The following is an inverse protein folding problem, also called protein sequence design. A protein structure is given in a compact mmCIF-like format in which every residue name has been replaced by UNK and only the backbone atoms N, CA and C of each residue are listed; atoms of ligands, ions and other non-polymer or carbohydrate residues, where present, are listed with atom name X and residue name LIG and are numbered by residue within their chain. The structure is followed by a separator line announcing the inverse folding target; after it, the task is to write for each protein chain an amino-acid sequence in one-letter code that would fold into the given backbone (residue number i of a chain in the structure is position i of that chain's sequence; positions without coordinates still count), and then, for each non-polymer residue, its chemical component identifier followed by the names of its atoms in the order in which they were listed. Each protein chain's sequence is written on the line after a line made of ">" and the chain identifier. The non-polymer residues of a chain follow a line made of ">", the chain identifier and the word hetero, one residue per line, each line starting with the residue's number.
data_IF_308767823687
#
_entry.id   IF_308767823687
#
_cell.length_a   1.000
_cell.length_b   1.000
_cell.length_c   1.000
_cell.angle_alpha   90.00
_cell.angle_beta   90.00
_cell.angle_gamma   90.00
#
_symmetry.space_group_name_H-M   'P 1'
#
loop_
_entity.id
_entity.type
_entity.pdbx_description
1 polymer ?
#
# COMPACT_ATOMS: atom_id res chain seq x y z
N UNK A 1 1.95 41.41 -0.16
CA UNK A 1 2.39 39.85 -1.17
C UNK A 1 3.41 39.29 -0.97
N UNK A 2 3.56 38.10 -0.67
CA UNK A 2 4.08 36.78 -0.08
C UNK A 2 5.08 35.97 -1.16
N UNK A 3 6.31 36.38 -1.28
CA UNK A 3 7.68 35.56 -2.12
C UNK A 3 7.04 34.56 -2.59
N UNK A 4 6.22 34.64 -3.86
CA UNK A 4 6.12 33.52 -4.79
C UNK A 4 5.83 32.47 -4.14
N UNK A 5 4.94 32.05 -2.93
CA UNK A 5 4.38 30.85 -2.08
C UNK A 5 3.00 30.98 -2.06
N UNK A 6 2.37 30.35 -2.25
CA UNK A 6 0.87 30.49 -2.21
C UNK A 6 0.10 30.56 -1.21
N UNK A 7 -0.39 31.17 -0.86
CA UNK A 7 -1.15 31.75 0.58
C UNK A 7 -1.44 30.69 1.23
N UNK A 8 -2.41 29.71 0.20
CA UNK A 8 -3.29 28.32 1.21
C UNK A 8 -2.66 27.04 0.88
N UNK A 9 -2.90 26.00 1.28
CA UNK A 9 -2.47 24.73 0.83
C UNK A 9 -3.19 24.31 -0.26
N UNK A 10 -1.79 23.69 -1.41
CA UNK A 10 -2.48 22.97 -2.54
C UNK A 10 -1.44 21.33 -2.42
N UNK A 11 -2.59 20.54 -2.85
CA UNK A 11 -2.56 18.91 -2.47
C UNK A 11 -2.51 18.58 -4.18
N UNK A 12 -1.35 18.27 -4.64
CA UNK A 12 -1.13 17.68 -6.00
C UNK A 12 -2.05 16.01 -5.51
N UNK A 13 -3.12 15.89 -6.19
CA UNK A 13 -3.61 14.62 -6.59
C UNK A 13 -3.59 14.00 -8.07
N UNK A 14 -2.45 13.95 -8.56
CA UNK A 14 -1.76 13.62 -10.06
C UNK A 14 -1.90 12.66 -9.66
N UNK A 15 -1.47 11.76 -8.20
CA UNK A 15 -0.96 10.17 -8.17
C UNK A 15 -2.09 9.07 -7.96
N UNK A 16 -3.79 10.01 -8.28
CA UNK A 16 -5.00 9.00 -8.40
C UNK A 16 -5.01 8.89 -9.67
N UNK A 17 -4.66 9.66 -10.83
CA UNK A 17 -4.78 9.55 -12.11
C UNK A 17 -4.10 8.65 -12.99
N UNK A 18 -2.88 7.53 -11.94
CA UNK A 18 -1.79 7.55 -12.95
C UNK A 18 -2.30 6.21 -13.67
N UNK A 19 -3.92 5.72 -13.53
CA UNK A 19 -4.29 4.42 -14.00
C UNK A 19 -5.36 4.46 -14.80
N UNK A 20 -5.68 5.81 -15.32
CA UNK A 20 -6.77 6.36 -15.98
C UNK A 20 -6.17 6.01 -17.62
N UNK A 21 -6.51 4.87 -18.37
CA UNK A 21 -5.70 4.70 -19.14
C UNK A 21 -6.21 5.23 -20.76
N UNK A 22 -6.78 6.35 -20.39
CA UNK A 22 -7.59 7.78 -21.21
C UNK A 22 -6.38 8.55 -21.38
N UNK A 23 -5.77 8.16 -22.59
CA UNK A 23 -5.56 9.53 -23.98
C UNK A 23 -6.49 10.33 -24.12
N UNK A 24 -6.53 10.85 -23.49
CA UNK A 24 -7.91 12.31 -23.73
C UNK A 24 -7.05 13.65 -22.88
N UNK A 25 -6.51 14.17 -23.17
CA UNK A 25 -7.23 15.55 -23.44
C UNK A 25 -7.33 16.29 -22.32
N UNK A 26 -7.03 16.32 -20.60
CA UNK A 26 -7.72 17.10 -19.77
C UNK A 26 -6.20 17.43 -18.99
N UNK A 27 -5.98 18.67 -19.91
CA UNK A 27 -4.63 19.41 -19.37
C UNK A 27 -5.15 20.07 -17.74
N UNK A 28 -5.34 19.60 -16.72
CA UNK A 28 -5.25 19.94 -15.75
C UNK A 28 -5.07 18.72 -14.59
N UNK A 29 -4.09 19.56 -13.75
CA UNK A 29 -3.37 18.58 -12.56
C UNK A 29 -4.80 18.73 -11.37
N UNK A 30 -4.88 17.29 -11.74
CA UNK A 30 -5.93 16.96 -10.45
C UNK A 30 -4.89 17.54 -9.12
N UNK A 31 -5.95 19.00 -8.46
CA UNK A 31 -5.33 19.83 -7.43
C UNK A 31 -6.63 19.47 -6.47
N UNK A 32 -6.10 19.91 -5.26
CA UNK A 32 -6.60 20.11 -3.93
C UNK A 32 -6.04 21.57 -3.28
N UNK A 33 -7.56 22.72 -3.43
CA UNK A 33 -7.17 23.45 -2.91
C UNK A 33 -7.82 23.76 -1.75
N UNK A 34 -7.00 24.40 -0.45
CA UNK A 34 -7.95 24.55 0.94
C UNK A 34 -8.19 26.22 0.72
N UNK A 35 -9.55 26.03 0.67
CA UNK A 35 -10.11 27.19 0.60
C UNK A 35 -11.51 27.71 2.19
N UNK A 36 -11.00 28.85 2.43
CA UNK A 36 -11.88 29.41 3.47
C UNK A 36 -12.96 30.51 3.73
N UNK A 37 -14.04 30.31 3.91
CA UNK A 37 -15.24 31.45 4.15
C UNK A 37 -15.22 32.46 5.76
N UNK A 38 -15.35 33.35 5.72
CA UNK A 38 -15.71 34.22 6.73
C UNK A 38 -16.35 35.09 6.72
N UNK A 39 -17.46 35.11 7.52
CA UNK A 39 -18.43 36.13 7.22
C UNK A 39 -18.92 36.98 9.03
N UNK A 40 -18.39 38.10 9.26
CA UNK A 40 -18.69 38.62 10.20
C UNK A 40 -19.60 39.69 9.98
N UNK A 41 -20.93 40.01 11.28
CA UNK A 41 -21.93 40.96 10.72
C UNK A 41 -21.85 41.57 12.24
N UNK A 42 -21.43 43.22 12.10
CA UNK A 42 -21.19 44.16 13.06
C UNK A 42 -22.15 45.43 13.20
N UNK A 43 -22.55 46.09 13.92
CA UNK A 43 -23.76 46.95 14.34
C UNK A 43 -23.53 47.68 15.56
N UNK A 44 -24.22 48.82 15.44
CA UNK A 44 -24.55 49.46 16.90
C UNK A 44 -25.96 49.05 17.55
N UNK A 45 -26.73 48.52 16.39
CA UNK A 45 -27.81 47.77 16.83
C UNK A 45 -28.54 47.37 15.62
N UNK A 46 -30.01 46.83 15.56
CA UNK A 46 -30.38 45.71 14.50
C UNK A 46 -31.00 47.02 13.36
N UNK A 47 -31.06 48.28 13.17
CA UNK A 47 -30.63 48.82 12.21
C UNK A 47 -29.51 49.76 11.49
N UNK A 48 -28.93 49.79 12.34
CA UNK A 48 -27.49 50.03 11.50
C UNK A 48 -26.54 48.97 12.07
N UNK A 49 -26.35 48.35 11.01
CA UNK A 49 -25.25 47.34 10.75
C UNK A 49 -24.50 47.08 9.14
N UNK A 50 -23.28 46.40 9.30
CA UNK A 50 -22.42 45.70 8.15
C UNK A 50 -21.96 44.26 8.66
N UNK A 51 -22.22 43.76 7.32
CA UNK A 51 -21.98 42.55 7.20
C UNK A 51 -20.82 42.66 5.96
N UNK A 52 -19.91 41.55 6.32
CA UNK A 52 -18.15 41.65 5.48
C UNK A 52 -18.19 39.83 5.75
N UNK A 53 -17.90 39.42 4.40
CA UNK A 53 -17.37 38.13 3.57
C UNK A 53 -16.64 38.08 2.80
N UNK A 54 -16.13 37.25 3.60
CA UNK A 54 -14.45 36.83 3.00
C UNK A 54 -14.60 35.53 2.05
N UNK A 55 -14.39 35.22 0.79
CA UNK A 55 -14.73 34.28 0.22
C UNK A 55 -13.36 33.90 -0.98
N UNK A 56 -12.65 33.04 -0.30
CA UNK A 56 -11.50 32.35 -1.28
C UNK A 56 -12.03 31.98 -2.60
N UNK A 57 -11.58 32.53 -3.64
CA UNK A 57 -11.91 31.58 -5.14
C UNK A 57 -10.72 32.42 -5.83
N UNK A 58 -9.68 32.09 -5.35
CA UNK A 58 -7.76 32.17 -5.92
C UNK A 58 -7.74 30.67 -7.07
N UNK A 59 -8.61 29.32 -6.70
CA UNK A 59 -8.46 28.16 -7.18
C UNK A 59 -9.80 28.22 -8.51
N UNK A 60 -10.16 29.27 -8.51
CA UNK A 60 -11.55 29.19 -9.71
C UNK A 60 -11.29 30.11 -10.64
N UNK A 61 -11.39 29.55 -12.07
CA UNK A 61 -10.88 30.49 -13.04
C UNK A 61 -11.80 31.51 -13.18
N UNK A 62 -12.91 31.62 -13.14
CA UNK A 62 -14.41 31.52 -13.56
C UNK A 62 -14.97 32.05 -12.38
N UNK A 63 -14.35 32.42 -11.31
CA UNK A 63 -15.65 32.53 -10.08
C UNK A 63 -16.93 33.35 -10.17
N UNK A 64 -17.91 32.92 -9.58
CA UNK A 64 -19.35 33.70 -9.71
C UNK A 64 -19.28 34.23 -8.53
N UNK A 65 -18.16 34.16 -7.37
CA UNK A 65 -18.35 34.91 -6.31
C UNK A 65 -17.90 36.08 -6.01
N UNK A 66 -17.28 36.80 -7.24
CA UNK A 66 -17.03 38.07 -7.54
C UNK A 66 -18.24 38.84 -7.51
N UNK A 67 -17.74 40.44 -6.88
CA UNK A 67 -19.24 41.37 -6.25
C UNK A 67 -19.24 41.98 -7.98
N UNK A 68 -18.01 42.05 -8.95
CA UNK A 68 -18.72 42.57 -10.03
C UNK A 68 -19.32 41.27 -10.93
N UNK A 69 -19.32 40.28 -10.77
CA UNK A 69 -20.00 38.85 -11.80
C UNK A 69 -21.21 39.03 -11.23
N UNK A 70 -21.58 39.40 -9.82
CA UNK A 70 -23.35 39.65 -9.52
C UNK A 70 -23.66 41.12 -10.19
N UNK A 71 -22.62 42.13 -10.33
CA UNK A 71 -23.04 43.40 -11.04
C UNK A 71 -23.35 43.54 -12.31
N UNK A 72 -22.46 42.58 -13.30
CA UNK A 72 -22.74 42.47 -14.65
C UNK A 72 -23.78 41.41 -15.40
N UNK A 73 -24.47 40.76 -14.11
CA UNK A 73 -26.01 40.32 -14.90
C UNK A 73 -27.01 41.18 -14.74
N UNK A 74 -26.92 42.33 -14.57
CA UNK A 74 -27.96 43.25 -14.16
C UNK A 74 -27.93 44.35 -15.01
N UNK A 75 -26.71 44.79 -16.08
CA UNK A 75 -26.77 45.59 -16.98
C UNK A 75 -27.62 45.19 -18.23
N UNK A 76 -27.67 43.71 -18.53
CA UNK A 76 -28.93 43.30 -19.29
C UNK A 76 -30.14 44.22 -19.53
N UNK A 77 -30.36 44.91 -21.18
CA UNK A 77 -30.93 46.06 -21.43
C UNK A 77 -32.33 46.00 -21.04
N UNK A 78 -33.26 44.41 -20.49
CA UNK A 78 -34.44 44.80 -20.13
C UNK A 78 -34.51 44.32 -18.92
N UNK A 79 -35.39 45.02 -17.75
CA UNK A 79 -37.02 44.61 -16.79
C UNK A 79 -36.87 45.80 -15.97
N UNK A 80 -38.05 45.98 -15.95
CA UNK A 80 -39.15 47.10 -15.14
C UNK A 80 -39.09 46.45 -13.46
N UNK A 81 -38.15 45.59 -12.97
CA UNK A 81 -37.68 45.30 -11.59
C UNK A 81 -36.56 45.04 -11.84
N UNK A 82 -35.86 45.59 -10.94
CA UNK A 82 -34.46 45.73 -11.24
C UNK A 82 -34.19 44.67 -9.37
N UNK A 83 -34.05 43.41 -9.65
CA UNK A 83 -33.97 42.13 -8.67
C UNK A 83 -32.04 42.87 -8.84
N UNK A 84 -31.81 43.16 -7.56
CA UNK A 84 -30.22 43.37 -7.44
C UNK A 84 -29.65 41.87 -6.69
N UNK A 85 -28.79 41.19 -7.18
CA UNK A 85 -28.47 39.91 -6.35
C UNK A 85 -27.41 40.08 -4.84
N UNK A 86 -27.63 39.79 -3.74
CA UNK A 86 -26.78 39.40 -2.93
C UNK A 86 -25.96 38.97 -2.81
N UNK A 87 -24.60 39.60 -3.08
CA UNK A 87 -23.28 38.51 -2.94
C UNK A 87 -22.83 37.66 -2.03
N UNK A 88 -23.30 37.96 -0.56
CA UNK A 88 -22.91 36.87 0.63
C UNK A 88 -24.04 35.97 0.59
N UNK A 89 -25.42 36.09 -0.23
CA UNK A 89 -26.08 35.10 0.02
C UNK A 89 -25.87 33.99 -1.85
N UNK A 90 -25.13 34.87 -2.31
CA UNK A 90 -24.75 33.89 -3.41
C UNK A 90 -26.23 34.08 -4.64
N UNK A 91 -26.00 35.33 -4.34
CA UNK A 91 -27.67 36.50 -5.46
C UNK A 91 -29.21 35.54 -5.00
N UNK A 92 -29.21 34.93 -3.89
CA UNK A 92 -30.81 34.30 -3.70
C UNK A 92 -31.46 35.56 -2.62
N UNK A 93 -31.09 35.99 -2.36
CA UNK A 93 -31.38 37.79 -1.90
C UNK A 93 -31.34 38.73 -2.96
N UNK A 94 -32.56 39.81 -2.97
CA UNK A 94 -32.37 40.68 -3.16
C UNK A 94 -31.82 41.77 -2.58
N UNK A 95 -31.23 42.49 -2.64
CA UNK A 95 -30.36 43.54 -1.76
C UNK A 95 -30.97 44.61 -2.11
N UNK A 96 -31.94 44.99 -2.66
CA UNK A 96 -33.27 46.01 -2.96
C UNK A 96 -34.51 45.76 -1.44
N UNK A 97 -34.29 44.68 -0.84
CA UNK A 97 -35.24 44.42 0.37
C UNK A 97 -34.04 43.77 0.75
N UNK A 98 -33.66 44.56 1.83
CA UNK A 98 -32.59 44.35 3.29
C UNK A 98 -33.64 43.50 4.30
N UNK A 99 -33.01 42.11 4.81
CA UNK A 99 -33.48 41.61 5.57
C UNK A 99 -32.80 42.71 7.14
N UNK A 100 -33.80 43.02 7.58
CA UNK A 100 -33.70 43.99 8.94
C UNK A 100 -32.83 43.70 10.27
N UNK A 101 -33.36 42.28 10.50
CA UNK A 101 -32.36 41.77 11.54
C UNK A 101 -31.27 40.93 11.19
N UNK A 102 -30.74 41.60 11.79
CA UNK A 102 -29.12 41.31 11.14
C UNK A 102 -28.79 39.75 11.77
N UNK A 103 -29.15 39.20 12.93
CA UNK A 103 -28.98 38.10 13.57
C UNK A 103 -29.80 37.25 12.52
N UNK A 104 -30.79 37.36 11.89
CA UNK A 104 -31.88 36.69 11.04
C UNK A 104 -30.87 36.18 9.42
N UNK A 105 -30.64 37.78 9.53
CA UNK A 105 -29.41 37.80 8.01
C UNK A 105 -28.20 36.96 8.13
N UNK A 106 -27.33 36.93 9.36
CA UNK A 106 -26.28 36.09 9.25
C UNK A 106 -26.58 34.55 9.59
N UNK A 107 -28.31 34.31 9.67
CA UNK A 107 -28.26 32.62 9.59
C UNK A 107 -28.83 32.29 8.09
N UNK A 108 -29.48 32.98 7.15
CA UNK A 108 -29.35 32.86 5.52
C UNK A 108 -27.91 33.30 5.15
N UNK A 109 -27.01 33.52 5.58
CA UNK A 109 -25.81 33.55 4.70
C UNK A 109 -24.95 32.62 5.06
N UNK A 110 -24.93 32.10 6.88
CA UNK A 110 -24.56 30.76 7.34
C UNK A 110 -25.47 29.74 6.48
N UNK A 111 -26.72 29.63 6.32
CA UNK A 111 -27.47 28.29 5.67
C UNK A 111 -26.70 28.07 4.35
N UNK A 112 -26.31 29.59 3.28
CA UNK A 112 -26.38 29.36 1.89
C UNK A 112 -24.78 29.13 1.84
N UNK A 113 -24.05 29.61 3.11
CA UNK A 113 -22.44 28.91 2.69
C UNK A 113 -22.31 27.63 3.19
N UNK A 114 -22.75 27.33 4.21
CA UNK A 114 -23.13 25.96 4.72
C UNK A 114 -23.53 24.90 3.70
N UNK A 115 -24.45 24.73 3.00
CA UNK A 115 -24.67 24.48 2.00
C UNK A 115 -23.83 24.51 1.17
N UNK A 116 -23.02 25.31 0.52
CA UNK A 116 -21.83 25.50 -0.64
C UNK A 116 -20.71 24.29 0.00
N UNK A 117 -20.17 24.82 1.35
CA UNK A 117 -19.12 23.84 1.78
C UNK A 117 -19.90 22.33 1.69
N UNK A 118 -20.82 21.82 2.44
CA UNK A 118 -21.25 20.68 1.96
C UNK A 118 -21.23 20.07 0.64
N UNK A 119 -21.75 20.74 -0.53
CA UNK A 119 -21.87 20.47 -1.57
C UNK A 119 -19.92 20.38 -2.16
N UNK A 120 -19.20 21.11 -1.88
CA UNK A 120 -17.65 20.91 -2.26
C UNK A 120 -17.39 19.53 -1.46
N UNK A 121 -17.82 19.27 -0.30
CA UNK A 121 -17.22 18.16 0.24
C UNK A 121 -17.74 16.98 -0.49
N UNK A 122 -18.98 16.97 -0.83
CA UNK A 122 -19.61 15.57 -1.55
C UNK A 122 -18.97 15.38 -2.81
N UNK A 123 -19.01 17.00 -3.60
CA UNK A 123 -18.29 16.71 -4.82
C UNK A 123 -16.90 16.27 -5.35
N UNK A 124 -16.09 16.36 -4.16
CA UNK A 124 -14.65 16.01 -3.65
C UNK A 124 -14.75 14.16 -3.52
N UNK A 125 -15.64 13.75 -2.46
CA UNK A 125 -15.48 12.48 -1.98
C UNK A 125 -16.34 11.68 -3.51
N UNK A 126 -17.21 12.18 -4.48
CA UNK A 126 -17.76 11.21 -5.83
C UNK A 126 -16.57 11.08 -6.75
N UNK A 127 -15.63 12.20 -6.44
CA UNK A 127 -14.64 12.22 -6.92
C UNK A 127 -13.16 11.24 -6.97
N UNK A 128 -12.66 11.22 -5.60
CA UNK A 128 -12.17 10.93 -5.04
C UNK A 128 -12.14 9.23 -4.74
N UNK A 129 -13.66 9.01 -4.45
CA UNK A 129 -14.03 7.83 -4.10
C UNK A 129 -13.81 6.34 -5.21
N UNK A 130 -14.15 6.75 -6.48
CA UNK A 130 -14.02 6.03 -7.54
C UNK A 130 -12.43 5.43 -8.06
N UNK A 131 -11.90 6.35 -8.00
CA UNK A 131 -10.39 6.30 -7.99
C UNK A 131 -9.84 5.46 -7.47
N UNK A 132 -9.82 5.82 -5.93
CA UNK A 132 -9.64 5.03 -4.52
C UNK A 132 -9.58 3.22 -4.95
N UNK A 133 -11.36 2.96 -5.47
CA UNK A 133 -12.08 1.73 -5.08
C UNK A 133 -11.38 1.50 -6.45
N UNK A 134 -11.16 1.59 -7.59
CA UNK A 134 -10.66 1.02 -9.03
C UNK A 134 -9.23 0.60 -8.58
N UNK A 135 -8.46 1.58 -8.31
CA UNK A 135 -7.02 1.08 -7.54
C UNK A 135 -6.93 0.05 -6.88
N UNK A 136 -8.18 -0.13 -5.65
CA UNK A 136 -7.58 -1.36 -4.86
C UNK A 136 -7.96 -2.63 -5.84
N UNK A 137 -8.83 -2.42 -6.22
CA UNK A 137 -9.76 -3.84 -7.15
C UNK A 137 -8.84 -4.16 -8.24
N UNK A 138 -8.13 -3.05 -9.11
CA UNK A 138 -7.00 -3.78 -9.65
C UNK A 138 -5.91 -4.24 -9.77
N UNK A 139 -5.46 -3.73 -8.45
CA UNK A 139 -4.07 -4.47 -7.83
C UNK A 139 -4.38 -5.07 -6.78
N UNK A 140 -5.66 -5.56 -5.95
CA UNK A 140 -5.70 -7.10 -5.52
C UNK A 140 -5.83 -7.68 -6.63
N UNK A 141 -6.90 -8.04 -7.84
CA UNK A 141 -6.21 -9.28 -8.91
C UNK A 141 -5.11 -9.09 -9.15
N UNK A 142 -4.15 -8.14 -9.81
CA UNK A 142 -2.68 -8.34 -10.11
C UNK A 142 -2.05 -8.88 -9.38
N UNK A 143 -2.10 -8.97 -7.56
CA UNK A 143 -1.36 -9.28 -6.42
C UNK A 143 -1.54 -10.99 -6.87
N UNK A 144 -2.94 -11.03 -7.00
CA UNK A 144 -3.49 -12.64 -6.61
C UNK A 144 -2.70 -13.43 -8.02
N UNK A 145 -2.83 -12.87 -9.45
CA UNK A 145 -2.49 -13.27 -10.56
C UNK A 145 -1.14 -13.79 -10.85
N UNK A 146 -0.88 -13.02 -10.10
CA UNK A 146 0.88 -12.69 -10.31
C UNK A 146 2.10 -13.64 -9.87
N UNK A 147 1.40 -14.28 -9.37
CA UNK A 147 1.93 -15.94 -8.51
C UNK A 147 3.28 -16.34 -9.46
N UNK A 148 3.35 -16.08 -10.97
CA UNK A 148 3.89 -17.26 -11.99
C UNK A 148 4.48 -16.59 -12.88
N UNK A 149 5.10 -15.02 -12.75
CA UNK A 149 6.76 -14.27 -13.39
C UNK A 149 7.02 -13.88 -12.52
N UNK A 150 8.33 -13.92 -12.79
CA UNK A 150 9.96 -12.87 -12.16
C UNK A 150 9.97 -11.63 -12.04
N UNK A 151 8.80 -10.56 -12.17
CA UNK A 151 8.33 -9.48 -12.26
C UNK A 151 8.03 -8.52 -11.14
N UNK A 152 7.61 -9.17 -9.91
CA UNK A 152 6.57 -8.70 -9.21
C UNK A 152 6.79 -7.30 -8.14
N UNK A 153 8.33 -7.42 -7.62
CA UNK A 153 8.76 -6.68 -6.94
C UNK A 153 8.54 -5.41 -7.01
N UNK A 154 8.71 -4.74 -8.03
CA UNK A 154 8.52 -3.25 -8.18
C UNK A 154 6.86 -3.10 -7.74
N UNK A 155 5.78 -3.96 -8.40
CA UNK A 155 4.34 -3.29 -8.61
C UNK A 155 4.13 -3.04 -7.23
N UNK A 156 4.22 -3.95 -6.15
CA UNK A 156 3.84 -3.97 -4.68
C UNK A 156 4.64 -2.39 -4.35
N UNK A 157 5.96 -2.21 -4.24
CA UNK A 157 6.59 -1.23 -3.89
C UNK A 157 5.92 -0.15 -4.40
N UNK A 158 5.17 0.27 -5.75
CA UNK A 158 4.59 1.03 -6.29
C UNK A 158 3.06 0.72 -5.48
N UNK A 159 2.30 0.24 -5.10
CA UNK A 159 1.54 -0.21 -4.86
C UNK A 159 1.29 0.41 -3.55
N UNK A 160 2.51 0.63 -2.32
CA UNK A 160 2.56 0.83 -1.01
C UNK A 160 2.73 2.45 -0.91
N UNK A 161 3.66 3.24 -2.03
CA UNK A 161 3.68 4.35 -1.79
C UNK A 161 2.30 5.00 -2.55
N UNK A 162 1.84 4.64 -3.26
CA UNK A 162 0.28 5.11 -3.47
C UNK A 162 -0.46 4.86 -2.32
N UNK A 163 -0.60 3.91 -1.37
CA UNK A 163 -1.96 3.28 -0.40
C UNK A 163 -1.47 4.76 0.71
N UNK A 164 -0.35 4.79 0.96
CA UNK A 164 0.35 5.52 1.87
C UNK A 164 -0.10 6.88 1.45
N UNK A 165 0.24 7.86 0.08
CA UNK A 165 -0.42 8.72 -0.38
C UNK A 165 -1.43 9.03 -0.08
N UNK A 166 -2.39 7.88 -0.56
CA UNK A 166 -3.70 8.04 -0.84
C UNK A 166 -4.28 8.17 0.83
N UNK A 167 -3.62 7.29 1.93
CA UNK A 167 -4.16 7.63 3.39
C UNK A 167 -4.19 8.80 4.04
N UNK A 168 -2.60 9.39 3.20
CA UNK A 168 -2.10 10.82 3.85
C UNK A 168 -3.46 11.62 3.62
N UNK A 169 -4.02 11.63 2.46
CA UNK A 169 -4.92 12.72 1.72
C UNK A 169 -5.84 12.41 2.07
N UNK A 170 -6.63 10.73 2.60
CA UNK A 170 -7.99 10.85 3.14
C UNK A 170 -8.11 11.19 4.44
N UNK A 171 -7.20 10.88 5.58
CA UNK A 171 -6.94 10.76 6.92
C UNK A 171 -7.33 12.39 7.10
N UNK A 172 -6.25 13.28 6.22
CA UNK A 172 -6.44 15.09 6.35
C UNK A 172 -7.58 15.67 5.57
N UNK A 173 -8.66 14.62 4.89
CA UNK A 173 -9.95 15.10 4.70
C UNK A 173 -10.90 14.77 6.14
N UNK A 174 -10.22 13.51 6.32
CA UNK A 174 -11.37 12.94 7.18
C UNK A 174 -11.44 13.81 8.74
N UNK A 175 -10.00 14.01 9.04
CA UNK A 175 -9.81 15.02 10.15
C UNK A 175 -10.36 16.34 9.84
N UNK A 176 -10.20 17.07 8.84
CA UNK A 176 -10.87 18.39 8.49
C UNK A 176 -12.09 18.56 8.17
N UNK A 177 -13.62 17.85 7.99
CA UNK A 177 -14.41 17.37 8.04
C UNK A 177 -15.56 17.18 9.38
N UNK A 178 -14.44 16.31 10.08
CA UNK A 178 -14.64 15.74 11.51
C UNK A 178 -14.59 17.03 12.31
N UNK A 179 -13.40 17.91 12.10
CA UNK A 179 -13.28 19.26 12.77
C UNK A 179 -14.63 20.24 12.68
N UNK A 180 -14.94 20.74 11.21
CA UNK A 180 -15.50 21.58 10.86
C UNK A 180 -17.47 21.04 11.45
N UNK A 181 -17.44 19.57 11.60
CA UNK A 181 -18.57 19.22 12.31
C UNK A 181 -18.73 19.61 13.65
N UNK A 182 -17.46 18.87 14.23
CA UNK A 182 -17.41 19.37 15.84
C UNK A 182 -17.64 20.65 16.33
N UNK A 183 -16.83 21.51 15.58
CA UNK A 183 -17.32 23.64 15.87
C UNK A 183 -18.49 23.54 15.62
N UNK A 184 -19.40 22.86 14.46
CA UNK A 184 -20.48 23.12 14.60
C UNK A 184 -21.53 22.78 15.43
N UNK A 185 -21.21 21.45 15.92
CA UNK A 185 -22.19 21.21 17.16
C UNK A 185 -21.65 22.17 18.71
N UNK A 186 -20.98 22.53 18.62
CA UNK A 186 -20.31 22.99 19.69
C UNK A 186 -20.93 24.90 19.56
N UNK A 187 -20.87 25.21 18.45
CA UNK A 187 -21.77 26.44 18.23
C UNK A 187 -23.08 25.97 18.09
N UNK A 188 -23.75 25.02 18.28
CA UNK A 188 -25.01 24.52 18.17
C UNK A 188 -25.33 24.76 19.99
N UNK A 189 -24.66 24.12 21.03
CA UNK A 189 -24.61 24.05 21.99
C UNK A 189 -24.68 24.76 23.16
N UNK A 190 -23.35 26.46 22.40
CA UNK A 190 -23.24 27.32 23.24
C UNK A 190 -24.30 28.54 22.66
N UNK A 191 -23.60 29.13 21.09
CA UNK A 191 -24.07 30.69 21.04
C UNK A 191 -25.57 30.27 20.02
N UNK A 192 -25.91 29.11 19.87
CA UNK A 192 -27.27 28.95 18.38
C UNK A 192 -28.53 29.66 19.76
N UNK A 193 -28.29 30.05 21.10
CA UNK A 193 -29.54 30.35 22.02
C UNK A 193 -29.69 31.84 21.70
N UNK A 194 -28.47 32.50 21.04
CA UNK A 194 -28.93 33.78 20.18
C UNK A 194 -29.68 34.12 19.17
N UNK A 195 -29.53 32.58 18.85
CA UNK A 195 -31.17 32.76 17.48
C UNK A 195 -32.57 32.11 17.60
N UNK A 196 -32.40 31.43 19.07
CA UNK A 196 -33.90 30.86 19.30
C UNK A 196 -35.21 31.60 19.64
N UNK A 197 -34.40 33.02 20.18
CA UNK A 197 -35.61 33.69 20.99
C UNK A 197 -36.90 33.99 20.32
N UNK A 198 -37.62 33.77 20.82
CA UNK A 198 -38.99 34.11 19.87
C UNK A 198 -39.40 35.57 19.86
N UNK A 199 -39.62 35.87 21.02
CA UNK A 199 -39.48 37.23 21.50
C UNK A 199 -38.97 38.40 20.31
N UNK A 200 -37.15 37.73 20.03
CA UNK A 200 -36.70 39.02 19.04
C UNK A 200 -36.85 38.84 17.85
N UNK A 201 -37.82 37.59 16.92
CA UNK A 201 -37.75 37.63 15.93
C UNK A 201 -39.42 37.74 15.43
N UNK A 202 -40.54 37.83 16.51
CA UNK A 202 -41.57 37.91 16.35
C UNK A 202 -42.34 37.53 15.13
N UNK A 203 -42.98 38.26 13.92
CA UNK A 203 -43.55 37.77 12.76
C UNK A 203 -42.56 36.57 11.64
N UNK A 204 -41.68 36.73 12.05
CA UNK A 204 -39.69 36.05 11.32
C UNK A 204 -39.73 34.78 12.03
N UNK A 205 -39.91 34.65 13.25
CA UNK A 205 -39.65 33.46 13.54
C UNK A 205 -39.99 32.19 13.05
N UNK A 206 -40.84 31.86 12.72
CA UNK A 206 -40.99 30.71 11.82
C UNK A 206 -40.14 30.16 10.40
N UNK A 207 -39.86 31.77 9.85
CA UNK A 207 -39.01 31.40 8.88
C UNK A 207 -37.43 31.03 9.37
N UNK A 208 -37.27 31.71 10.56
CA UNK A 208 -35.93 31.29 11.38
C UNK A 208 -35.84 30.23 11.93
N UNK A 209 -37.28 29.43 12.14
CA UNK A 209 -37.12 28.11 12.50
C UNK A 209 -36.86 27.54 11.31
N UNK A 210 -36.96 27.59 10.40
CA UNK A 210 -37.17 26.74 8.87
C UNK A 210 -35.99 27.16 8.05
N UNK A 211 -35.06 27.84 8.38
CA UNK A 211 -33.54 28.13 7.91
C UNK A 211 -32.85 27.24 9.23
N UNK A 212 -33.04 27.22 10.36
CA UNK A 212 -32.39 26.12 11.43
C UNK A 212 -32.88 25.18 11.11
N UNK A 213 -33.56 24.57 10.53
CA UNK A 213 -34.48 22.85 10.72
C UNK A 213 -32.98 22.90 9.24
N UNK A 214 -32.72 23.71 7.90
CA UNK A 214 -32.39 23.40 7.09
C UNK A 214 -30.56 23.49 6.97
N UNK A 215 -30.05 24.42 8.05
CA UNK A 215 -29.12 24.01 8.11
C UNK A 215 -28.42 22.73 9.42
N UNK A 216 -29.41 22.23 9.99
CA UNK A 216 -29.32 21.30 10.72
C UNK A 216 -29.45 20.00 9.77
N UNK A 217 -30.21 20.13 9.08
CA UNK A 217 -30.51 19.04 8.19
C UNK A 217 -28.76 19.32 7.17
N UNK A 218 -28.35 20.45 6.72
CA UNK A 218 -26.95 19.73 5.89
C UNK A 218 -25.94 19.62 6.87
N UNK A 219 -25.56 19.98 8.46
CA UNK A 219 -24.73 19.60 9.35
C UNK A 219 -25.01 17.73 9.09
N UNK A 220 -26.33 16.90 8.75
CA UNK A 220 -26.50 15.98 9.21
C UNK A 220 -25.93 14.98 7.96
N UNK A 221 -26.35 15.72 6.62
CA UNK A 221 -25.81 15.51 5.08
C UNK A 221 -24.02 15.40 5.53
N UNK A 222 -23.63 16.48 5.87
CA UNK A 222 -22.24 16.57 6.26
C UNK A 222 -21.51 15.19 6.77
N UNK A 223 -22.49 14.77 8.11
CA UNK A 223 -21.82 13.80 9.00
C UNK A 223 -21.93 12.19 8.05
N UNK A 224 -22.59 11.93 6.73
CA UNK A 224 -22.92 11.25 6.20
C UNK A 224 -21.70 10.75 5.55
N UNK A 225 -21.60 12.41 5.32
CA UNK A 225 -20.03 12.24 3.66
C UNK A 225 -18.43 12.04 4.93
N UNK A 226 -18.67 12.70 5.94
CA UNK A 226 -17.24 12.40 6.87
C UNK A 226 -17.36 10.15 7.21
N UNK A 227 -18.61 9.93 7.37
CA UNK A 227 -18.99 8.60 7.85
C UNK A 227 -18.03 7.88 6.39
N UNK A 228 -18.88 8.06 5.13
CA UNK A 228 -17.36 7.71 3.96
C UNK A 228 -16.40 7.79 3.90
N UNK A 229 -15.87 9.36 4.13
CA UNK A 229 -14.46 9.16 3.94
C UNK A 229 -14.06 8.25 5.26
N UNK A 230 -14.35 7.80 6.13
CA UNK A 230 -14.15 6.66 7.36
C UNK A 230 -14.55 5.29 6.79
N UNK A 231 -15.06 4.72 6.24
CA UNK A 231 -15.02 3.89 5.51
C UNK A 231 -14.23 3.80 4.82
N UNK A 232 -14.10 4.67 3.64
CA UNK A 232 -12.75 4.88 2.51
C UNK A 232 -11.65 5.09 3.12
N UNK A 233 -10.86 5.14 4.01
CA UNK A 233 -9.82 4.74 5.11
C UNK A 233 -9.53 3.68 5.57
N UNK A 234 -10.65 3.14 5.99
CA UNK A 234 -10.34 1.67 6.36
C UNK A 234 -10.13 0.38 5.17
N UNK A 235 -11.15 0.40 4.00
CA UNK A 235 -10.60 0.24 2.68
C UNK A 235 -9.19 0.36 2.88
N UNK A 236 -8.37 1.49 2.31
CA UNK A 236 -6.86 1.84 2.38
C UNK A 236 -6.43 0.79 3.44
N UNK A 237 -6.52 1.04 4.67
CA UNK A 237 -6.15 0.02 5.42
C UNK A 237 -5.54 -1.08 5.25
N UNK A 238 -7.08 -1.67 5.15
CA UNK A 238 -7.08 -3.20 4.98
C UNK A 238 -6.55 -4.08 3.63
N UNK A 239 -6.18 -2.75 2.26
CA UNK A 239 -5.70 -2.67 1.23
C UNK A 239 -4.34 -2.83 1.58
N UNK A 240 -3.82 -1.84 2.21
CA UNK A 240 -2.06 -1.52 3.29
C UNK A 240 -1.72 -3.51 3.89
N UNK A 241 -2.52 -3.81 4.57
CA UNK A 241 -2.27 -4.83 5.89
C UNK A 241 -2.14 -6.07 4.56
N UNK A 242 -3.13 -6.24 3.92
CA UNK A 242 -3.20 -6.75 2.46
C UNK A 242 -1.72 -6.68 1.53
N UNK A 243 -1.28 -5.64 1.28
CA UNK A 243 -0.01 -5.84 0.16
C UNK A 243 1.27 -6.02 1.57
N UNK A 244 0.94 -5.96 2.52
CA UNK A 244 2.37 -6.36 3.90
C UNK A 244 2.58 -7.80 3.86
N UNK A 245 1.49 -8.17 4.16
CA UNK A 245 0.84 -9.73 4.15
C UNK A 245 1.51 -10.54 2.90
N UNK A 246 1.04 -9.87 1.77
CA UNK A 246 1.78 -10.50 0.22
C UNK A 246 2.90 -10.69 0.20
N UNK A 247 3.72 -8.65 0.44
CA UNK A 247 5.21 -8.81 0.81
C UNK A 247 5.86 -10.21 1.63
N UNK A 248 5.41 -9.70 2.95
CA UNK A 248 6.04 -10.98 3.64
C UNK A 248 5.80 -12.03 3.54
N UNK A 249 5.01 -13.12 2.76
CA UNK A 249 5.02 -14.31 2.28
C UNK A 249 6.21 -14.09 1.44
N UNK A 250 6.54 -13.14 0.14
CA UNK A 250 7.12 -13.37 -0.58
C UNK A 250 8.61 -13.05 0.02
N UNK A 251 8.82 -12.30 0.62
CA UNK A 251 10.25 -12.30 1.71
C UNK A 251 10.55 -13.56 2.29
N UNK A 252 9.05 -14.42 2.55
CA UNK A 252 9.94 -16.25 3.24
C UNK A 252 10.10 -16.78 1.98
N UNK A 253 9.45 -17.21 0.94
CA UNK A 253 9.57 -17.71 -0.18
C UNK A 253 11.22 -17.45 -0.68
N UNK A 254 11.30 -16.27 -0.95
CA UNK A 254 12.81 -15.86 -1.68
C UNK A 254 13.82 -16.64 -0.23
N UNK A 255 13.51 -16.03 1.14
CA UNK A 255 14.33 -16.96 1.96
C UNK A 255 14.67 -17.99 1.60
N UNK A 256 12.90 -18.97 1.84
CA UNK A 256 13.42 -20.96 1.13
C UNK A 256 14.03 -21.32 0.25
N UNK A 257 14.14 -20.35 -0.89
CA UNK A 257 14.60 -20.48 -2.25
C UNK A 257 16.20 -20.50 -2.05
N UNK A 258 16.24 -19.03 -1.50
CA UNK A 258 17.91 -18.36 -1.20
C UNK A 258 18.70 -19.55 0.09
N UNK A 259 18.17 -20.57 0.71
CA UNK A 259 18.30 -21.47 1.74
C UNK A 259 18.58 -22.60 0.62
N UNK A 260 17.41 -23.30 -0.42
CA UNK A 260 18.09 -24.60 -0.96
C UNK A 260 18.75 -24.31 -2.12
N UNK A 261 19.22 -22.99 -2.48
CA UNK A 261 20.71 -22.48 -3.55
C UNK A 261 21.79 -22.56 -2.81
N UNK A 262 21.85 -22.03 -1.50
CA UNK A 262 23.25 -21.95 -0.63
C UNK A 262 23.23 -23.38 0.11
N UNK A 263 22.55 -24.31 0.19
CA UNK A 263 22.63 -25.75 -0.05
C UNK A 263 23.52 -26.61 -1.18
N UNK A 264 23.12 -26.30 -2.51
CA UNK A 264 23.50 -26.81 -3.19
C UNK A 264 24.93 -26.23 -2.87
N UNK A 265 25.52 -25.09 -3.10
CA UNK A 265 27.15 -24.15 -3.38
C UNK A 265 27.45 -24.75 -1.86
N UNK A 266 27.10 -25.02 -1.19
CA UNK A 266 27.80 -25.65 -0.21
C UNK A 266 28.31 -26.99 -0.02
N UNK A 267 27.25 -27.87 -0.81
CA UNK A 267 27.56 -29.29 -1.02
C UNK A 267 28.35 -29.24 -2.29
N UNK A 268 28.59 -28.86 -3.44
CA UNK A 268 29.93 -28.75 -4.56
C UNK A 268 30.95 -27.96 -3.49
N UNK A 269 30.98 -27.27 -2.64
CA UNK A 269 32.24 -27.02 -1.67
C UNK A 269 32.37 -28.38 -0.69
N UNK A 270 31.74 -28.77 -0.48
CA UNK A 270 32.39 -30.19 0.33
C UNK A 270 32.90 -31.30 -0.66
N UNK A 271 32.41 -30.90 -1.96
CA UNK A 271 33.29 -31.90 -2.64
C UNK A 271 34.41 -32.07 -3.54
N UNK A 272 34.49 -30.58 -3.81
CA UNK A 272 35.51 -29.85 -4.49
C UNK A 272 36.76 -29.51 -3.33
N UNK A 273 36.63 -29.64 -2.35
CA UNK A 273 37.58 -28.91 -1.58
C UNK A 273 38.99 -30.05 -1.15
N UNK A 274 38.25 -31.36 -0.75
CA UNK A 274 39.55 -32.31 -0.54
C UNK A 274 40.38 -32.73 -2.10
N UNK A 275 39.67 -32.63 -2.97
CA UNK A 275 40.50 -32.71 -4.18
C UNK A 275 41.35 -31.04 -4.30
N UNK A 276 40.82 -29.67 -4.11
CA UNK A 276 41.99 -28.94 -4.65
C UNK A 276 42.80 -28.63 -3.10
N UNK A 277 42.55 -29.14 -2.38
CA UNK A 277 44.05 -29.46 -1.25
C UNK A 277 44.73 -30.43 -1.36
N UNK A 278 44.21 -31.94 -2.25
CA UNK A 278 45.16 -32.84 -2.64
C UNK A 278 46.02 -32.15 -3.43
N UNK A 279 45.28 -31.41 -4.28
CA UNK A 279 45.96 -30.79 -5.67
C UNK A 279 47.12 -29.66 -5.70
N UNK A 280 47.20 -28.58 -4.21
CA UNK A 280 47.62 -27.82 -3.35
C UNK A 280 48.58 -28.43 -2.88
N UNK A 281 48.45 -29.43 -2.43
CA UNK A 281 49.53 -31.08 -1.47
C UNK A 281 50.57 -31.29 -2.35
N UNK A 282 50.23 -31.25 -3.56
CA UNK A 282 51.17 -32.12 -4.35
C UNK A 282 51.58 -30.87 -5.67
N UNK A 283 51.12 -30.21 -5.29
CA UNK A 283 51.64 -28.79 -5.79
C UNK A 283 52.53 -28.18 -5.45
N UNK A 284 52.83 -28.19 -4.07
CA UNK A 284 54.42 -27.75 -3.33
C UNK A 284 55.86 -28.72 -3.86
N UNK A 285 56.76 -27.82 -3.99
CA UNK A 285 57.82 -28.46 -4.85
C UNK A 285 58.63 -29.68 -3.74
N UNK A 286 59.18 -30.35 -4.13
CA UNK A 286 59.78 -31.86 -3.82
C UNK A 286 60.69 -31.29 -2.27
N UNK A 287 61.07 -30.33 -2.47
CA UNK A 287 61.90 -29.93 -1.20
C UNK A 287 61.82 -30.18 0.32
N UNK A 288 59.93 -30.38 0.63
CA UNK A 288 59.56 -29.76 2.01
C UNK A 288 58.33 -31.12 2.05
N UNK A 289 58.52 -32.43 0.95
CA UNK A 289 57.48 -33.34 1.23
C UNK A 289 58.43 -35.33 1.67
N UNK A 290 58.18 -35.71 2.65
CA UNK A 290 58.75 -36.77 2.74
C UNK A 290 57.94 -37.90 1.50
N UNK A 291 57.50 -37.85 0.94
CA UNK A 291 56.68 -38.97 -0.20
C UNK A 291 57.96 -39.28 -1.08
N UNK A 292 58.05 -40.86 -1.26
CA UNK A 292 59.04 -41.21 -1.75
C UNK A 292 58.33 -41.40 -2.98
N UNK A 293 58.60 -40.93 -3.61
CA UNK A 293 58.03 -40.96 -5.24
C UNK A 293 56.21 -40.67 -5.47
N UNK A 294 55.91 -39.60 -5.88
CA UNK A 294 54.78 -39.10 -6.19
C UNK A 294 53.82 -40.14 -7.22
N UNK A 295 53.23 -41.14 -6.57
CA UNK A 295 52.37 -41.92 -7.95
C UNK A 295 50.60 -41.47 -7.98
N UNK A 296 50.49 -41.84 -8.94
CA UNK A 296 48.49 -41.11 -8.99
C UNK A 296 47.99 -41.83 -8.12
N UNK A 297 48.36 -43.24 -7.72
CA UNK A 297 47.96 -43.88 -6.45
C UNK A 297 48.03 -43.39 -4.70
N UNK A 298 49.07 -42.53 -4.64
CA UNK A 298 49.58 -41.33 -3.47
C UNK A 298 48.76 -40.27 -3.54
N UNK A 299 47.83 -39.63 -4.71
CA UNK A 299 47.56 -39.07 -4.30
C UNK A 299 46.14 -39.38 -4.17
N UNK A 300 45.37 -40.10 -5.02
CA UNK A 300 43.98 -41.04 -4.56
C UNK A 300 43.71 -41.12 -3.14
N UNK A 301 44.97 -41.77 -2.49
CA UNK A 301 45.30 -41.63 -1.28
C UNK A 301 45.20 -40.79 -0.28
N UNK A 302 45.68 -39.72 -1.06
CA UNK A 302 45.66 -38.06 0.29
C UNK A 302 43.98 -37.50 -0.05
N UNK A 303 43.55 -37.50 -1.17
CA UNK A 303 42.09 -37.33 -1.16
C UNK A 303 41.21 -38.39 -0.13
N UNK A 304 41.27 -39.45 0.10
CA UNK A 304 40.90 -40.42 0.68
C UNK A 304 40.36 -39.76 2.46
N UNK A 305 42.19 -39.55 2.62
CA UNK A 305 42.44 -39.05 4.26
C UNK A 305 41.75 -37.67 4.22
N UNK A 306 41.59 -36.67 3.40
CA UNK A 306 41.77 -35.74 3.39
C UNK A 306 39.76 -35.51 3.66
N UNK A 307 39.41 -36.72 2.93
CA UNK A 307 37.97 -36.72 2.92
C UNK A 307 37.23 -37.20 3.96
N UNK A 308 38.42 -38.20 4.57
CA UNK A 308 38.15 -38.89 6.34
C UNK A 308 38.13 -37.10 7.12
N UNK A 309 39.20 -36.92 7.44
CA UNK A 309 39.12 -36.01 8.21
C UNK A 309 38.20 -34.97 8.09
N UNK A 310 37.93 -34.43 7.16
CA UNK A 310 37.17 -33.56 6.72
C UNK A 310 35.16 -34.24 7.50
N UNK A 311 35.08 -35.37 7.42
CA UNK A 311 34.40 -36.46 7.99
C UNK A 311 34.05 -35.98 9.24
N UNK A 312 35.63 -36.49 10.23
CA UNK A 312 35.71 -36.65 11.51
C UNK A 312 35.36 -35.00 11.99
N UNK A 313 36.07 -34.23 11.20
CA UNK A 313 35.58 -32.96 11.80
C UNK A 313 34.37 -32.28 12.11
N UNK A 314 33.45 -32.91 10.81
CA UNK A 314 32.42 -32.62 10.88
C UNK A 314 31.71 -33.04 12.14
N UNK A 315 32.00 -34.67 11.98
CA UNK A 315 31.61 -35.68 12.96
C UNK A 315 31.36 -34.82 14.30
N UNK A 316 32.49 -34.10 15.25
CA UNK A 316 32.53 -33.58 15.97
C UNK A 316 32.08 -32.44 16.44
N UNK A 317 31.66 -31.60 15.02
CA UNK A 317 31.29 -30.29 15.18
C UNK A 317 29.59 -30.38 15.51
N UNK A 318 29.22 -31.56 14.84
CA UNK A 318 27.69 -32.05 14.76
C UNK A 318 27.23 -32.50 16.40
N UNK A 319 28.18 -33.21 17.42
CA UNK A 319 28.18 -33.50 18.32
C UNK A 319 28.09 -31.92 19.84
N UNK A 320 28.77 -31.33 19.35
CA UNK A 320 29.33 -30.29 19.95
C UNK A 320 28.13 -28.99 19.59
N UNK A 321 27.27 -29.12 18.39
CA UNK A 321 26.72 -27.68 18.33
C UNK A 321 25.21 -28.73 17.80
N UNK A 322 24.18 -29.47 18.74
CA UNK A 322 23.76 -29.77 18.25
C UNK A 322 22.13 -29.15 17.51
N UNK A 323 22.28 -27.79 17.56
CA UNK A 323 20.74 -26.72 17.21
C UNK A 323 21.48 -26.50 16.04
N UNK A 324 22.25 -26.76 15.02
CA UNK A 324 22.65 -26.72 13.77
C UNK A 324 22.77 -27.58 12.90
N UNK A 325 21.26 -28.11 13.00
CA UNK A 325 20.87 -29.17 11.86
C UNK A 325 20.74 -28.72 10.52
N UNK A 326 21.29 -28.16 9.41
CA UNK A 326 20.83 -28.23 8.09
C UNK A 326 20.52 -30.21 8.07
N UNK A 327 20.03 -30.96 7.94
CA UNK A 327 19.48 -32.03 8.26
C UNK A 327 20.50 -32.17 6.63
N UNK A 328 19.96 -31.78 5.43
CA UNK A 328 20.25 -31.84 4.03
C UNK A 328 21.15 -31.91 3.26
N UNK A 329 22.10 -31.51 4.34
CA UNK A 329 23.65 -31.25 3.58
C UNK A 329 23.97 -32.68 4.05
N UNK A 330 24.03 -33.20 5.07
CA UNK A 330 24.15 -34.46 5.91
C UNK A 330 23.78 -35.73 5.02
N UNK A 331 22.72 -35.39 4.53
CA UNK A 331 21.71 -36.80 3.51
C UNK A 331 22.62 -36.67 2.38
N UNK A 332 22.94 -35.11 1.32
CA UNK A 332 24.02 -35.16 0.47
C UNK A 332 25.43 -35.89 0.43
N UNK A 333 26.15 -35.32 1.77
CA UNK A 333 27.51 -36.53 1.91
C UNK A 333 27.42 -37.61 2.09
N UNK A 334 26.26 -38.07 2.58
CA UNK A 334 25.91 -39.47 2.83
C UNK A 334 25.54 -40.23 1.80
N UNK A 335 25.11 -39.91 0.53
CA UNK A 335 24.81 -40.11 -0.27
C UNK A 335 25.82 -40.27 -1.49
N UNK A 336 26.54 -39.38 -1.34
CA UNK A 336 28.18 -39.08 -2.27
C UNK A 336 29.02 -40.43 -1.83
N UNK A 337 28.89 -40.52 -0.11
CA UNK A 337 30.03 -41.90 0.19
C UNK A 337 29.51 -43.11 0.08
N UNK A 338 27.97 -43.29 -0.03
CA UNK A 338 27.01 -44.43 -0.30
C UNK A 338 27.53 -44.73 -2.00
N UNK A 339 27.82 -43.76 -2.97
CA UNK A 339 28.30 -43.84 -3.96
C UNK A 339 29.66 -44.23 -4.45
N UNK A 340 30.45 -43.59 -3.80
CA UNK A 340 31.57 -43.53 -3.78
C UNK A 340 32.36 -45.00 -2.82
N UNK A 341 31.81 -45.53 -2.01
CA UNK A 341 31.76 -47.05 -1.28
C UNK A 341 30.85 -48.07 -2.28
N UNK A 342 30.03 -47.88 -3.31
CA UNK A 342 29.91 -48.94 -4.37
C UNK A 342 30.66 -48.51 -5.54
N UNK A 343 30.91 -47.53 -6.06
CA UNK A 343 31.43 -47.66 -7.08
C UNK A 343 33.79 -48.03 -6.89
N UNK A 344 33.63 -47.48 -5.36
CA UNK A 344 34.97 -48.51 -5.14
C UNK A 344 34.88 -49.73 -5.18
N UNK A 345 34.09 -50.32 -4.87
CA UNK A 345 33.65 -51.79 -5.01
C UNK A 345 33.80 -52.47 -6.22
N UNK A 346 33.25 -51.38 -7.41
CA UNK A 346 33.55 -51.85 -8.76
C UNK A 346 35.14 -51.65 -9.26
N UNK A 347 35.41 -50.76 -9.06
CA UNK A 347 36.97 -50.30 -9.19
C UNK A 347 37.83 -51.60 -8.65
N UNK A 348 37.60 -51.94 -7.43
CA UNK A 348 38.60 -53.43 -6.83
C UNK A 348 38.01 -54.74 -7.34
N UNK A 349 36.73 -55.21 -8.08
CA UNK A 349 37.07 -56.37 -9.20
C UNK A 349 37.23 -55.82 -10.33
N UNK A 350 37.36 -54.62 -11.08
CA UNK A 350 38.22 -54.69 -12.02
C UNK A 350 39.69 -54.79 -11.81
N UNK A 351 40.26 -54.31 -10.72
CA UNK A 351 41.65 -55.07 -10.33
C UNK A 351 42.18 -56.46 -10.08
N UNK A 352 41.26 -57.24 -10.41
CA UNK A 352 41.85 -58.43 -10.06
C UNK A 352 42.54 -59.51 -9.13
N UNK A 353 41.87 -58.90 -8.00
CA UNK A 353 42.61 -59.72 -6.69
C UNK A 353 41.62 -61.41 -6.24
N UNK A 354 41.47 -62.30 -7.15
CA UNK A 354 40.86 -63.55 -6.89
C UNK A 354 41.10 -63.99 -5.30
N UNK A 355 40.12 -64.17 -4.20
CA UNK A 355 41.07 -65.03 -2.97
C UNK A 355 39.12 -65.98 -3.31
N UNK A 356 39.99 -67.40 -3.87
CA UNK A 356 39.44 -68.55 -4.23
C UNK A 356 38.96 -69.06 -2.76
N UNK A 357 38.44 -69.35 -2.24
CA UNK A 357 37.88 -70.02 -1.22
C UNK A 357 37.19 -71.66 -1.54
N UNK A 358 37.73 -72.70 -0.96
CA UNK A 358 37.17 -74.02 -1.78
C UNK A 358 36.10 -74.75 -0.84
N UNK A 359 35.13 -75.23 -1.23
CA UNK A 359 34.61 -76.20 -0.41
C UNK A 359 33.36 -75.92 0.35
N UNK A 360 31.84 -76.27 0.11
CA UNK A 360 31.51 -77.84 0.11
C UNK A 360 29.57 -77.66 -0.40
N UNK A 361 29.19 -77.80 -1.03
CA UNK A 361 28.24 -78.77 -1.49
C UNK A 361 27.31 -78.91 -0.40
N UNK A 362 25.59 -78.10 -0.77
CA UNK A 362 24.83 -79.23 -0.42
C UNK A 362 23.45 -78.87 -1.20
N UNK A 363 22.70 -79.99 -1.83
CA UNK A 363 21.42 -79.78 -2.83
C UNK A 363 20.47 -79.13 -2.00
N UNK A 364 19.41 -78.65 -2.97
CA UNK A 364 17.75 -78.82 -2.66
C UNK A 364 17.29 -78.26 -3.57
N UNK A 365 16.83 -79.09 -4.32
CA UNK A 365 15.69 -78.82 -5.54
C UNK A 365 14.32 -77.92 -5.04
N UNK A 366 13.90 -77.23 -6.16
CA UNK A 366 12.94 -77.51 -5.84
C UNK A 366 11.89 -76.18 -7.45
N UNK A 367 11.48 -76.67 -8.40
CA UNK A 367 10.31 -76.26 -9.41
C UNK A 367 10.29 -75.01 -9.43
N UNK A 368 10.51 -74.99 -10.54
CA UNK A 368 9.66 -73.88 -12.23
C UNK A 368 8.27 -73.34 -11.80
N UNK A 369 8.36 -72.00 -12.31
CA UNK A 369 6.72 -71.78 -12.34
C UNK A 369 6.63 -71.05 -13.47
N UNK A 370 6.13 -71.19 -14.43
CA UNK A 370 5.40 -70.32 -15.28
C UNK A 370 4.73 -68.84 -15.43
N UNK A 371 5.45 -68.25 -16.52
CA UNK A 371 4.62 -66.97 -16.70
C UNK A 371 3.11 -67.62 -17.68
N UNK A 372 2.02 -66.89 -17.43
CA UNK A 372 1.80 -66.05 -18.88
C UNK A 372 1.20 -64.41 -18.28
N UNK A 373 1.97 -63.35 -18.87
CA UNK A 373 1.24 -62.79 -20.55
C UNK A 373 -0.75 -62.47 -20.38
N UNK A 374 -1.35 -61.49 -19.40
CA UNK A 374 -2.32 -60.66 -20.45
C UNK A 374 -2.45 -59.54 -20.32
N UNK A 375 -2.47 -58.45 -20.91
CA UNK A 375 -3.06 -57.10 -21.25
C UNK A 375 -4.07 -57.91 -22.01
N UNK A 376 -5.50 -57.06 -22.57
CA UNK A 376 -5.93 -56.01 -22.57
C UNK A 376 -7.53 -55.91 -21.81
N UNK A 377 -7.91 -54.56 -22.01
CA UNK A 377 -7.61 -53.20 -22.60
C UNK A 377 -8.24 -52.10 -21.43
#
# INVERSE_FOLDING_TARGET
>A
MSQGKPLRRCVDLSFLQRNSGSSGLYYGTAALYEAQISCAITGQDNWAWTAYCFVDTYFEKDSTDDVNSYWDEVEGDEVEYQFVPDPLTRGNLDATVPVSDPRRYFLIVLQIRFLQVKNAWRDLIENLQPGIRQYISHHQMSILERESSDGGTTSASDSSVWIAQSLDVINQLQYSISQTALEFDRFIDGDANYFTDQDSFGKDFIRVKDTWKSIKHTRHELGKLDSLLGQLVEQCKDFRKDIEMHLSIRRNQLAVDSRGKYDMTTSILFIFLPILLAASFFSMGSSTIPLHNPTFASFVVTILITYFSIWLVSMAVSQLFPKFESKRCWEGCRAAFHSLRNGGRRFIEMLGWGWQSTGDQDDNEIELGRYPSQYPE
#
